data_IF_589146857596
#
_entry.id   IF_589146857596
#
_cell.length_a   1.000
_cell.length_b   1.000
_cell.length_c   1.000
_cell.angle_alpha   90.00
_cell.angle_beta   90.00
_cell.angle_gamma   90.00
#
_symmetry.space_group_name_H-M   'P 1'
#
loop_
_entity.id
_entity.type
_entity.pdbx_description
1 polymer ?
#
# COMPACT_ATOMS: atom_id res chain seq x y z
N UNK A 1 -12.51 -16.30 12.20
CA UNK A 1 -11.63 -14.57 11.84
C UNK A 1 -9.98 -14.81 12.36
N UNK A 2 -9.50 -14.03 12.15
CA UNK A 2 -8.43 -13.85 12.22
C UNK A 2 -7.30 -12.68 12.12
N UNK A 3 -8.58 -11.67 12.95
CA UNK A 3 -8.19 -10.39 13.32
C UNK A 3 -7.93 -10.34 14.35
N UNK A 4 -6.86 -10.23 15.57
CA UNK A 4 -7.23 -9.90 16.92
C UNK A 4 -7.35 -8.58 17.22
N UNK A 5 -8.28 -8.12 18.15
CA UNK A 5 -8.63 -6.89 18.40
C UNK A 5 -8.91 -7.12 20.07
N UNK A 6 -8.28 -5.89 20.70
CA UNK A 6 -8.04 -5.68 22.19
C UNK A 6 -9.32 -4.47 22.43
N UNK A 7 -9.71 -4.83 23.77
CA UNK A 7 -10.74 -4.54 24.80
C UNK A 7 -10.49 -2.46 24.17
N UNK A 8 -9.80 -2.39 24.28
CA UNK A 8 -8.69 -0.65 24.16
C UNK A 8 -8.73 -0.12 22.56
N UNK A 9 -9.29 -1.09 21.47
CA UNK A 9 -9.15 -0.84 20.38
C UNK A 9 -10.85 -0.14 19.66
N UNK A 10 -11.63 -0.94 20.90
CA UNK A 10 -13.08 -0.54 20.88
C UNK A 10 -13.60 0.94 21.72
N UNK A 11 -14.16 1.91 20.85
CA UNK A 11 -14.28 2.83 21.43
C UNK A 11 -15.82 2.86 22.41
N UNK A 12 -17.06 2.47 21.60
CA UNK A 12 -18.15 1.99 22.07
C UNK A 12 -19.10 0.71 21.62
N UNK A 13 -19.75 -0.19 22.18
CA UNK A 13 -20.36 -1.25 21.73
C UNK A 13 -21.72 -0.81 22.21
N UNK A 14 -22.85 -1.08 21.80
CA UNK A 14 -24.09 -0.94 21.89
C UNK A 14 -24.83 -1.79 20.94
N UNK A 15 -26.20 -2.54 21.77
CA UNK A 15 -27.44 -3.12 20.93
C UNK A 15 -28.20 -2.34 20.10
N UNK A 16 -28.55 -2.25 18.99
CA UNK A 16 -29.46 -1.39 18.62
C UNK A 16 -31.02 -2.26 18.15
N UNK A 17 -31.67 -0.81 18.91
CA UNK A 17 -33.72 -1.35 18.67
C UNK A 17 -33.88 -1.92 20.20
N UNK A 18 -34.80 -2.19 19.86
CA UNK A 18 -35.87 -2.85 21.28
C UNK A 18 -35.64 -3.92 21.66
N UNK A 19 -35.64 -4.77 22.60
CA UNK A 19 -35.42 -6.20 22.74
C UNK A 19 -37.35 -6.68 22.37
N UNK A 20 -36.90 -7.74 21.76
CA UNK A 20 -37.85 -8.84 21.07
C UNK A 20 -37.88 -10.33 21.42
N UNK A 21 -38.75 -11.10 21.52
CA UNK A 21 -38.66 -12.41 22.36
C UNK A 21 -38.04 -13.55 20.93
N UNK A 22 -38.16 -13.03 19.75
CA UNK A 22 -37.64 -14.33 18.73
C UNK A 22 -36.91 -12.97 17.82
N UNK A 23 -36.03 -11.86 18.58
CA UNK A 23 -35.14 -11.39 17.37
C UNK A 23 -33.97 -10.73 17.93
N UNK A 24 -32.38 -11.32 17.33
CA UNK A 24 -31.37 -11.20 17.62
C UNK A 24 -31.67 -9.48 17.62
N UNK A 25 -31.04 -8.84 18.43
CA UNK A 25 -30.71 -6.99 17.84
C UNK A 25 -29.08 -7.42 17.14
N UNK A 26 -29.27 -6.52 16.71
CA UNK A 26 -27.91 -6.45 16.17
C UNK A 26 -27.16 -5.21 16.82
N UNK A 27 -25.61 -5.50 16.53
CA UNK A 27 -24.82 -4.98 17.76
C UNK A 27 -23.97 -3.37 16.63
N UNK A 28 -24.24 -2.91 17.25
CA UNK A 28 -23.43 -1.68 16.47
C UNK A 28 -21.93 -1.60 17.38
N UNK A 29 -20.84 -1.21 16.79
CA UNK A 29 -19.09 -0.81 17.45
C UNK A 29 -18.69 0.13 16.97
N UNK A 30 -17.80 1.05 17.50
CA UNK A 30 -17.30 1.84 17.06
C UNK A 30 -15.29 1.35 17.21
N UNK A 31 -14.75 1.59 16.25
CA UNK A 31 -13.56 1.30 16.77
C UNK A 31 -12.26 2.63 17.05
N UNK A 32 -11.56 2.66 17.52
CA UNK A 32 -10.79 3.74 17.77
C UNK A 32 -10.12 4.13 16.71
N UNK A 33 -9.70 3.19 16.07
CA UNK A 33 -8.91 3.41 14.45
C UNK A 33 -9.31 2.88 12.87
N UNK A 34 -9.70 3.84 12.49
CA UNK A 34 -9.99 3.32 10.80
C UNK A 34 -9.31 2.11 11.00
N UNK A 35 -8.37 2.27 10.98
CA UNK A 35 -7.11 0.68 10.08
C UNK A 35 -7.49 -0.28 10.91
N UNK A 36 -8.35 -0.86 11.72
CA UNK A 36 -8.72 -2.13 12.50
C UNK A 36 -10.28 -2.13 11.96
N UNK A 37 -11.16 -1.00 11.80
CA UNK A 37 -12.55 -1.22 10.65
C UNK A 37 -12.22 -1.52 9.33
N UNK A 38 -10.80 -1.39 8.53
CA UNK A 38 -10.48 -1.85 7.56
C UNK A 38 -10.21 -3.54 7.33
N UNK A 39 -9.14 -3.95 8.61
CA UNK A 39 -9.14 -5.28 8.84
C UNK A 39 -10.00 -6.40 9.06
N UNK A 40 -10.90 -5.65 9.83
CA UNK A 40 -12.32 -6.42 9.70
C UNK A 40 -12.73 -7.09 8.61
N UNK A 41 -13.35 -6.15 7.79
CA UNK A 41 -14.02 -5.52 6.88
C UNK A 41 -13.69 -6.64 5.50
N UNK A 42 -11.85 -6.30 5.58
CA UNK A 42 -11.49 -7.52 4.41
C UNK A 42 -11.59 -8.65 4.99
N UNK A 43 -11.41 -9.14 6.35
CA UNK A 43 -11.92 -10.78 6.64
C UNK A 43 -12.74 -11.28 7.03
N UNK A 44 -14.03 -10.10 6.91
CA UNK A 44 -14.94 -10.69 7.18
C UNK A 44 -15.76 -12.31 6.50
N UNK A 45 -15.43 -12.23 5.12
CA UNK A 45 -15.83 -13.50 3.93
C UNK A 45 -15.12 -14.65 4.64
N UNK A 46 -14.69 -14.84 5.72
CA UNK A 46 -14.23 -15.65 6.75
C UNK A 46 -14.95 -16.43 7.83
N UNK A 47 -16.35 -14.90 8.16
CA UNK A 47 -17.40 -15.08 8.48
C UNK A 47 -18.76 -16.25 7.47
N UNK A 48 -18.62 -16.52 6.43
CA UNK A 48 -19.61 -16.91 5.33
C UNK A 48 -20.40 -18.55 5.82
N UNK A 49 -19.51 -19.31 6.70
CA UNK A 49 -19.94 -20.39 7.28
C UNK A 49 -20.79 -20.20 8.46
N UNK A 50 -20.54 -18.97 8.86
CA UNK A 50 -21.54 -18.85 10.54
C UNK A 50 -22.84 -18.25 10.59
N UNK A 51 -23.18 -18.13 11.14
CA UNK A 51 -24.99 -17.50 11.05
C UNK A 51 -24.37 -15.49 11.20
N UNK A 52 -23.36 -15.30 11.43
CA UNK A 52 -23.03 -13.78 11.86
C UNK A 52 -22.19 -13.54 10.43
N UNK A 53 -22.34 -12.44 10.23
CA UNK A 53 -22.32 -11.57 9.21
C UNK A 53 -21.76 -9.53 9.84
N UNK A 54 -21.10 -9.29 9.16
CA UNK A 54 -20.74 -7.64 9.72
C UNK A 54 -20.86 -7.23 8.03
N UNK A 55 -21.29 -5.48 8.44
CA UNK A 55 -21.90 -4.88 7.25
C UNK A 55 -20.94 -3.22 7.98
N UNK A 56 -20.74 -2.83 6.97
CA UNK A 56 -20.80 -0.99 7.58
C UNK A 56 -22.10 -0.27 7.58
N UNK A 57 -22.12 0.65 8.78
CA UNK A 57 -23.08 1.54 8.80
C UNK A 57 -22.92 2.38 7.94
N UNK A 58 -24.39 2.88 7.32
CA UNK A 58 -23.75 3.80 6.10
C UNK A 58 -25.39 5.37 6.56
N UNK A 59 -25.39 5.96 6.33
CA UNK A 59 -25.79 7.22 6.41
C UNK A 59 -27.54 6.56 5.38
N UNK A 60 -28.66 6.99 6.21
CA UNK A 60 -30.04 6.61 4.79
C UNK A 60 -30.18 6.69 3.83
N UNK A 61 -29.69 8.31 3.30
CA UNK A 61 -29.42 8.45 1.56
C UNK A 61 -28.53 7.18 0.78
N UNK A 62 -27.03 7.14 1.73
CA UNK A 62 -25.88 6.03 1.47
C UNK A 62 -27.08 4.60 0.64
N UNK A 63 -27.34 4.41 1.69
CA UNK A 63 -28.81 3.09 1.71
C UNK A 63 -29.44 3.28 0.32
N UNK A 64 -30.14 3.84 0.71
CA UNK A 64 -31.08 4.42 -0.21
C UNK A 64 -30.30 3.87 -1.88
N UNK A 65 -29.62 5.03 -2.27
CA UNK A 65 -28.34 5.25 -3.46
C UNK A 65 -28.05 3.64 -3.45
N UNK A 66 -27.55 3.05 -2.64
CA UNK A 66 -27.29 1.24 -2.69
C UNK A 66 -28.46 0.51 -3.06
N UNK A 67 -29.36 0.66 -2.83
CA UNK A 67 -30.96 -0.34 -3.31
C UNK A 67 -30.53 0.28 -4.32
N UNK A 68 -31.03 0.89 -5.38
CA UNK A 68 -30.67 1.41 -6.47
C UNK A 68 -29.44 0.36 -7.40
N UNK A 69 -28.52 0.64 -6.73
CA UNK A 69 -27.14 -0.01 -7.18
C UNK A 69 -27.03 -1.15 -7.25
N UNK A 70 -27.76 -2.05 -6.78
CA UNK A 70 -27.92 -3.89 -6.35
C UNK A 70 -28.74 -3.94 -7.72
N UNK A 71 -29.45 -3.44 -8.42
CA UNK A 71 -30.17 -3.68 -9.85
C UNK A 71 -28.99 -3.88 -10.83
N UNK A 72 -28.64 -2.82 -10.77
CA UNK A 72 -27.17 -2.27 -11.90
C UNK A 72 -26.09 -3.25 -11.29
N UNK A 73 -26.00 -3.83 -10.34
CA UNK A 73 -25.00 -4.63 -9.89
C UNK A 73 -25.08 -6.33 -10.51
N UNK A 74 -26.36 -6.49 -10.32
CA UNK A 74 -26.36 -7.83 -10.23
C UNK A 74 -26.94 -8.08 -12.42
N UNK A 75 -27.32 -6.91 -13.36
CA UNK A 75 -27.02 -7.04 -14.74
C UNK A 75 -25.99 -7.18 -14.76
N UNK A 76 -24.56 -6.56 -14.27
CA UNK A 76 -22.99 -6.64 -14.75
C UNK A 76 -22.80 -7.63 -14.77
N UNK A 77 -23.35 -8.50 -13.57
CA UNK A 77 -22.70 -10.04 -13.04
C UNK A 77 -23.72 -10.96 -14.06
N UNK A 78 -24.70 -10.68 -14.18
CA UNK A 78 -25.40 -11.78 -15.42
C UNK A 78 -24.30 -11.43 -16.76
N UNK A 79 -23.48 -10.38 -16.69
CA UNK A 79 -23.31 -10.58 -18.52
C UNK A 79 -21.64 -10.85 -18.07
N UNK A 80 -21.61 -11.84 -16.82
CA UNK A 80 -20.45 -12.41 -16.92
C UNK A 80 -19.15 -10.94 -16.29
N UNK A 81 -19.50 -9.71 -16.06
CA UNK A 81 -18.12 -8.61 -15.43
C UNK A 81 -18.53 -8.96 -13.93
N UNK A 82 -16.62 -8.60 -13.62
CA UNK A 82 -16.55 -8.60 -12.07
C UNK A 82 -17.03 -7.28 -11.51
N UNK A 83 -18.60 -7.00 -10.85
CA UNK A 83 -19.33 -6.11 -10.14
C UNK A 83 -19.19 -5.95 -8.70
N UNK A 84 -18.76 -4.65 -8.11
CA UNK A 84 -19.21 -4.98 -6.84
C UNK A 84 -19.78 -3.16 -6.16
N UNK A 85 -20.05 -2.93 -4.88
CA UNK A 85 -20.63 -2.00 -4.76
C UNK A 85 -19.49 -1.30 -3.80
N UNK A 86 -19.27 0.30 -3.89
CA UNK A 86 -18.24 0.92 -2.41
C UNK A 86 -18.70 1.78 -2.84
N UNK A 87 -19.22 1.93 -1.16
CA UNK A 87 -19.45 3.40 -0.58
C UNK A 87 -21.18 3.68 -1.62
N UNK A 88 -21.33 4.50 -2.12
CA UNK A 88 -22.40 4.29 -3.39
C UNK A 88 -22.00 4.77 -4.88
N UNK A 89 -21.37 3.90 -4.71
CA UNK A 89 -20.66 4.22 -6.13
C UNK A 89 -20.46 2.32 -6.50
N UNK A 90 -20.85 1.94 -7.79
CA UNK A 90 -20.66 0.50 -8.72
C UNK A 90 -19.51 0.60 -9.52
N UNK A 91 -18.85 -0.16 -8.97
CA UNK A 91 -17.37 -1.14 -9.54
C UNK A 91 -17.21 -1.89 -10.48
N UNK A 92 -17.27 -1.79 -12.06
CA UNK A 92 -17.10 -2.74 -12.97
C UNK A 92 -15.63 -3.04 -13.16
N UNK A 93 -15.46 -4.62 -13.48
CA UNK A 93 -14.20 -4.63 -14.21
C UNK A 93 -14.45 -5.86 -15.11
N UNK A 94 -13.52 -6.03 -16.04
CA UNK A 94 -13.78 -6.95 -16.78
C UNK A 94 -13.03 -8.42 -16.23
N UNK A 95 -13.75 -9.35 -16.73
CA UNK A 95 -13.50 -10.81 -15.94
C UNK A 95 -11.97 -11.05 -16.47
N UNK A 96 -11.22 -11.60 -16.42
CA UNK A 96 -9.63 -11.97 -16.15
C UNK A 96 -9.60 -13.06 -16.96
N UNK A 97 -10.80 -13.44 -17.22
CA UNK A 97 -11.30 -15.08 -18.15
C UNK A 97 -11.13 -14.54 -20.06
N UNK A 98 -11.22 -13.33 -20.22
CA UNK A 98 -10.88 -13.19 -21.88
C UNK A 98 -10.15 -12.16 -22.20
N UNK A 99 -9.00 -12.09 -21.26
CA UNK A 99 -7.53 -11.71 -21.18
C UNK A 99 -6.89 -13.07 -22.06
N UNK A 100 -7.18 -12.88 -23.22
CA UNK A 100 -6.05 -13.61 -24.35
C UNK A 100 -4.97 -12.84 -23.91
N UNK A 101 -3.81 -14.04 -23.48
CA UNK A 101 -2.49 -13.50 -23.25
C UNK A 101 -1.44 -12.98 -24.13
N UNK A 102 -2.14 -11.65 -24.61
CA UNK A 102 -0.96 -10.62 -25.10
C UNK A 102 0.24 -10.81 -24.50
N UNK A 103 1.48 -11.11 -25.16
CA UNK A 103 2.90 -10.49 -24.04
C UNK A 103 2.90 -9.30 -23.61
N UNK A 104 2.56 -9.25 -22.17
CA UNK A 104 3.12 -8.62 -21.43
C UNK A 104 3.02 -6.77 -21.53
N UNK A 105 2.06 -6.23 -21.25
CA UNK A 105 1.89 -5.24 -21.31
C UNK A 105 2.47 -4.90 -20.13
N UNK A 106 3.53 -4.76 -20.32
CA UNK A 106 4.58 -3.79 -18.43
C UNK A 106 3.83 -2.77 -18.72
N UNK A 107 2.85 -2.51 -17.78
CA UNK A 107 2.04 -1.00 -17.29
C UNK A 107 3.35 -0.74 -16.42
N UNK A 108 4.83 -0.87 -16.73
CA UNK A 108 5.89 0.02 -16.22
C UNK A 108 5.83 1.25 -16.84
N UNK A 109 5.04 2.09 -16.66
CA UNK A 109 5.56 4.20 -17.75
C UNK A 109 6.89 4.02 -16.94
N UNK A 110 7.72 3.42 -17.78
CA UNK A 110 8.92 4.38 -17.94
C UNK A 110 9.05 5.33 -18.21
N UNK A 111 9.45 6.55 -17.89
CA UNK A 111 9.17 7.88 -18.36
C UNK A 111 10.46 7.87 -19.12
N UNK A 112 9.99 8.20 -20.01
CA UNK A 112 11.01 8.10 -21.47
C UNK A 112 11.66 10.05 -20.99
N UNK A 113 12.64 9.62 -21.03
CA UNK A 113 13.70 11.29 -20.11
C UNK A 113 14.06 11.59 -22.11
N UNK A 114 13.54 13.20 -21.79
CA UNK A 114 13.77 13.79 -22.92
C UNK A 114 15.24 13.86 -23.30
N UNK A 115 15.57 13.45 -24.17
CA UNK A 115 17.02 13.56 -24.72
C UNK A 115 17.87 15.43 -24.78
N UNK A 116 18.38 15.57 -23.70
CA UNK A 116 18.54 16.73 -23.37
C UNK A 116 19.93 17.21 -24.80
N UNK A 117 19.07 18.84 -25.40
CA UNK A 117 19.42 19.53 -26.56
C UNK A 117 21.66 18.95 -26.90
N UNK A 118 21.84 18.49 -28.26
CA UNK A 118 22.93 18.82 -28.51
C UNK A 118 23.98 20.03 -28.41
N UNK A 119 24.59 19.77 -27.68
CA UNK A 119 25.31 21.03 -27.47
C UNK A 119 26.50 21.00 -29.02
N UNK A 120 26.21 22.33 -29.27
CA UNK A 120 27.05 22.75 -30.42
C UNK A 120 28.62 22.57 -30.44
N UNK A 121 29.51 21.77 -31.20
CA UNK A 121 30.50 21.60 -30.78
C UNK A 121 30.85 23.09 -31.87
N UNK A 122 31.51 24.57 -31.58
CA UNK A 122 32.05 25.61 -31.98
C UNK A 122 33.20 24.71 -32.77
N UNK A 123 33.71 24.97 -33.72
CA UNK A 123 35.10 25.02 -34.55
C UNK A 123 35.48 25.94 -34.20
N UNK A 124 36.32 26.28 -33.61
CA UNK A 124 37.57 27.35 -33.57
C UNK A 124 38.66 27.05 -34.49
N UNK A 125 38.68 27.85 -35.79
CA UNK A 125 39.64 27.72 -37.00
C UNK A 125 40.94 28.92 -36.29
N UNK A 126 42.15 28.65 -35.78
CA UNK A 126 43.19 29.20 -35.35
C UNK A 126 44.31 28.51 -35.54
N UNK A 127 45.29 28.90 -36.23
CA UNK A 127 46.82 28.60 -36.32
C UNK A 127 47.88 28.63 -34.70
N UNK A 128 49.20 28.00 -34.92
CA UNK A 128 50.34 28.14 -34.67
C UNK A 128 50.11 27.27 -32.73
N UNK A 129 51.11 26.89 -33.11
CA UNK A 129 52.75 26.16 -32.34
C UNK A 129 52.30 25.75 -30.99
N UNK A 130 52.55 25.10 -29.93
CA UNK A 130 52.81 25.26 -28.83
C UNK A 130 53.25 23.65 -28.38
N UNK A 131 54.73 23.45 -27.50
CA UNK A 131 55.10 21.93 -27.13
C UNK A 131 54.42 21.31 -25.96
N UNK A 132 54.47 19.91 -26.18
CA UNK A 132 54.06 18.63 -24.56
C UNK A 132 53.44 19.05 -23.30
N UNK A 133 52.77 18.38 -23.01
CA UNK A 133 52.70 17.20 -21.97
C UNK A 133 51.58 16.43 -21.37
N UNK A 134 51.11 15.44 -20.87
CA UNK A 134 50.63 14.08 -21.39
C UNK A 134 49.15 14.05 -20.80
N UNK A 135 48.11 13.55 -21.22
CA UNK A 135 46.96 13.11 -20.71
C UNK A 135 47.25 12.53 -19.34
N UNK A 136 46.43 13.30 -18.45
CA UNK A 136 45.77 12.47 -17.15
C UNK A 136 45.40 11.25 -17.26
N UNK A 137 45.85 10.22 -17.15
CA UNK A 137 44.56 8.51 -17.21
C UNK A 137 44.04 9.00 -15.92
N UNK A 138 42.04 8.88 -16.64
CA UNK A 138 40.97 8.94 -15.93
C UNK A 138 41.04 7.96 -14.75
N UNK A 139 41.48 7.98 -13.90
CA UNK A 139 40.71 7.05 -12.62
C UNK A 139 39.62 6.44 -13.39
N UNK A 140 39.26 4.69 -13.36
CA UNK A 140 37.87 3.75 -13.48
C UNK A 140 37.47 4.20 -11.66
N UNK A 141 36.64 5.32 -11.29
CA UNK A 141 35.89 5.30 -10.23
C UNK A 141 34.84 3.68 -10.23
N UNK A 142 35.52 3.19 -9.33
CA UNK A 142 34.54 1.51 -9.11
C UNK A 142 33.35 2.23 -8.72
N UNK A 143 32.02 2.58 -8.95
CA UNK A 143 30.84 2.59 -8.92
C UNK A 143 30.37 0.97 -7.72
N UNK A 144 30.94 1.29 -6.40
CA UNK A 144 30.24 0.15 -5.42
C UNK A 144 29.12 0.74 -5.35
N UNK A 145 28.48 -0.25 -5.64
CA UNK A 145 26.61 -0.65 -5.72
C UNK A 145 26.33 -0.02 -4.30
N UNK A 146 25.11 0.86 -4.28
CA UNK A 146 24.87 2.01 -2.95
C UNK A 146 23.82 -0.03 -2.80
N UNK A 147 23.92 -0.84 -2.03
CA UNK A 147 23.27 -1.45 -1.03
C UNK A 147 23.05 -0.96 0.09
N UNK A 148 22.33 0.11 -0.03
CA UNK A 148 21.62 0.47 1.17
C UNK A 148 20.27 -0.35 2.04
N UNK A 149 21.02 -1.65 2.81
CA UNK A 149 20.60 -2.49 3.21
C UNK A 149 20.31 -1.85 4.78
N UNK A 150 19.25 -1.73 5.39
CA UNK A 150 18.73 -1.95 6.90
C UNK A 150 19.93 -2.05 7.77
N UNK A 151 20.32 -2.91 7.51
CA UNK A 151 20.89 -3.41 8.55
C UNK A 151 22.19 -2.52 9.26
N UNK A 152 22.70 -1.47 8.87
CA UNK A 152 23.35 0.02 8.85
C UNK A 152 23.18 0.28 10.11
N UNK A 153 21.61 0.66 9.75
CA UNK A 153 21.11 1.66 10.74
C UNK A 153 20.43 0.63 12.23
N UNK A 154 20.38 -0.71 12.52
CA UNK A 154 20.04 -1.51 13.47
C UNK A 154 21.17 -1.36 14.49
N UNK A 155 22.56 -1.69 14.06
CA UNK A 155 23.71 -1.73 14.62
C UNK A 155 24.74 -0.44 15.36
N UNK A 156 23.93 0.95 14.94
CA UNK A 156 24.42 2.24 15.13
C UNK A 156 23.68 2.41 16.77
N UNK A 157 22.30 1.73 17.02
CA UNK A 157 21.66 1.93 18.23
C UNK A 157 22.27 1.01 19.16
N UNK A 158 22.78 -0.17 19.34
CA UNK A 158 23.34 -0.80 20.31
C UNK A 158 24.53 -0.63 20.64
N UNK A 159 25.40 0.32 20.16
CA UNK A 159 26.77 0.60 20.14
C UNK A 159 27.00 1.31 22.01
N UNK A 160 25.63 1.79 22.50
CA UNK A 160 26.04 3.10 23.65
C UNK A 160 25.50 2.38 24.71
N UNK A 161 26.06 1.31 24.49
CA UNK A 161 26.51 1.04 26.79
C UNK A 161 27.60 0.02 26.46
N UNK A 162 28.49 0.86 27.32
CA UNK A 162 29.83 -0.23 28.06
C UNK A 162 31.09 0.94 28.10
N UNK A 163 31.36 1.69 29.04
CA UNK A 163 32.61 2.32 29.79
C UNK A 163 32.51 2.05 31.12
N UNK A 164 32.81 1.23 31.71
CA UNK A 164 33.04 0.90 32.87
C UNK A 164 33.84 -0.04 33.38
N UNK A 165 35.12 0.12 33.08
CA UNK A 165 36.37 -0.69 33.39
C UNK A 165 36.87 -0.57 34.71
N UNK A 166 36.74 -1.80 34.88
CA UNK A 166 37.14 -2.32 36.54
C UNK A 166 38.80 -1.67 36.53
N UNK A 167 39.23 -1.19 37.98
CA UNK A 167 40.19 -1.63 38.57
C UNK A 167 40.49 -1.98 39.73
N UNK A 168 41.34 -3.17 40.28
CA UNK A 168 41.80 -3.42 41.25
C UNK A 168 42.32 -2.38 42.29
N UNK A 169 42.65 -2.25 43.55
CA UNK A 169 43.36 -3.29 44.47
C UNK A 169 43.53 -2.86 45.38
N UNK A 170 44.09 -3.39 46.67
CA UNK A 170 44.52 -3.82 47.74
C UNK A 170 44.15 -3.13 49.03
N UNK A 171 44.36 -4.38 50.34
CA UNK A 171 44.71 -4.00 51.81
C UNK A 171 43.42 -4.05 52.87
#
# INVERSE_FOLDING_TARGET
MGVVCQSNELEAVRRMGQWKENKIRPINFTMTTYGNKILILKNKKKLEQTKLYIKEDFSPEILEVRKTLQEQLQKERNEGKIAYIKYDKIVVRESTQNKQYGPLASNSKKRELAITPPHQTVNLTGNTEGQDKPQFAKKNKVYRGNQSSISNFIQKRNGSQNSGASSSNSQ
#
